data_IF_426631004443
#
_entry.id   IF_426631004443
#
_cell.length_a   1.000
_cell.length_b   1.000
_cell.length_c   1.000
_cell.angle_alpha   90.00
_cell.angle_beta   90.00
_cell.angle_gamma   90.00
#
_symmetry.space_group_name_H-M   'P 1'
#
loop_
_entity.id
_entity.type
_entity.pdbx_description
1 polymer ?
#
# COMPACT_ATOMS: atom_id res chain seq x y z
N UNK A 1 6.81 23.32 -14.56
CA UNK A 1 7.63 22.48 -15.21
C UNK A 1 7.21 21.35 -16.14
N UNK A 2 8.14 21.85 -17.32
CA UNK A 2 7.76 21.90 -19.05
C UNK A 2 8.02 19.85 -19.30
N UNK A 3 8.61 19.19 -18.17
CA UNK A 3 8.81 18.10 -18.74
C UNK A 3 7.91 17.16 -17.71
N UNK A 4 7.63 15.42 -17.53
CA UNK A 4 7.14 15.08 -16.57
C UNK A 4 8.36 14.14 -16.02
N UNK A 5 8.32 14.42 -14.76
CA UNK A 5 8.92 13.80 -13.75
C UNK A 5 8.21 12.90 -12.79
N UNK A 6 8.78 11.48 -12.30
CA UNK A 6 8.41 10.34 -11.24
C UNK A 6 9.40 10.50 -10.08
N UNK A 7 9.05 10.46 -8.93
CA UNK A 7 10.02 11.13 -7.39
C UNK A 7 9.13 9.74 -6.96
N UNK A 8 10.35 9.05 -6.21
CA UNK A 8 10.26 8.06 -5.49
C UNK A 8 10.63 8.32 -3.96
N UNK A 9 10.13 7.91 -2.67
CA UNK A 9 10.93 7.72 -1.58
C UNK A 9 10.34 6.90 -0.95
N UNK A 10 11.35 5.90 -0.17
CA UNK A 10 10.69 5.34 0.36
C UNK A 10 11.91 4.80 1.75
N UNK A 11 10.84 4.89 2.56
CA UNK A 11 11.74 4.48 4.39
C UNK A 11 11.30 2.91 4.78
N UNK A 12 12.46 2.16 5.15
CA UNK A 12 11.87 1.13 6.16
C UNK A 12 12.11 0.09 4.88
N UNK A 13 11.73 -1.04 4.96
CA UNK A 13 11.32 -2.23 4.24
C UNK A 13 10.37 -2.57 3.74
N UNK A 14 9.82 -2.35 2.35
CA UNK A 14 8.39 -3.02 1.59
C UNK A 14 8.98 -4.19 0.84
N UNK A 15 8.60 -5.67 1.63
CA UNK A 15 8.93 -6.81 0.79
C UNK A 15 7.71 -7.05 -0.42
N UNK A 16 7.86 -6.23 -1.57
CA UNK A 16 7.03 -6.32 -2.62
C UNK A 16 7.08 -7.97 -2.99
N UNK A 17 7.74 -9.01 -3.10
CA UNK A 17 7.46 -10.04 -3.22
C UNK A 17 6.73 -10.99 -2.43
N UNK A 18 6.71 -11.00 -1.19
CA UNK A 18 6.06 -11.44 0.08
C UNK A 18 4.84 -11.41 -0.11
N UNK A 19 4.79 -12.30 -0.41
CA UNK A 19 2.77 -12.63 -0.39
C UNK A 19 1.70 -12.50 0.83
N UNK A 20 2.95 -13.15 2.05
CA UNK A 20 2.12 -13.18 3.46
C UNK A 20 2.38 -11.86 3.73
N UNK A 21 3.26 -10.87 3.35
CA UNK A 21 3.51 -8.91 3.82
C UNK A 21 2.12 -8.44 3.86
N UNK A 22 1.24 -8.20 4.97
CA UNK A 22 0.43 -7.43 4.65
C UNK A 22 0.70 -5.75 4.16
N UNK A 23 0.41 -5.85 2.75
CA UNK A 23 0.72 -4.53 1.94
C UNK A 23 -0.43 -3.76 1.67
N UNK A 24 -0.65 -2.44 1.64
CA UNK A 24 -1.97 -1.78 1.73
C UNK A 24 -1.22 -0.86 0.23
N UNK A 25 -1.89 -0.99 -0.91
CA UNK A 25 -1.75 -0.03 -2.23
C UNK A 25 -2.60 1.15 -2.02
N UNK A 26 -2.29 2.30 -2.07
CA UNK A 26 -3.30 3.32 -2.59
C UNK A 26 -2.63 4.05 -3.73
N UNK A 27 -4.03 4.40 -4.62
CA UNK A 27 -3.89 5.53 -5.93
C UNK A 27 -4.58 6.60 -5.67
N UNK A 28 -4.00 7.77 -5.64
CA UNK A 28 -4.43 9.15 -6.31
C UNK A 28 -4.21 10.20 -6.96
N UNK A 29 -5.25 10.72 -7.38
CA UNK A 29 -4.48 11.77 -8.64
C UNK A 29 -5.29 13.05 -8.05
N UNK A 30 -4.34 14.10 -8.38
CA UNK A 30 -4.57 15.33 -8.05
C UNK A 30 -4.59 15.88 -9.24
N UNK A 31 -5.76 17.32 -9.40
CA UNK A 31 -5.86 17.89 -10.66
C UNK A 31 -5.11 19.10 -9.99
N UNK A 32 -4.29 19.76 -10.49
CA UNK A 32 -3.67 20.63 -10.58
C UNK A 32 -3.55 21.83 -11.28
N UNK A 33 -3.08 23.40 -11.02
CA UNK A 33 -3.80 24.02 -12.46
C UNK A 33 -2.73 24.05 -13.61
N UNK A 34 -1.22 23.02 -13.28
CA UNK A 34 -0.78 22.78 -14.57
C UNK A 34 -0.83 21.44 -15.30
N UNK A 35 -1.77 20.77 -15.04
CA UNK A 35 -2.25 19.42 -15.01
C UNK A 35 -2.41 18.08 -14.00
N UNK A 36 -2.74 17.29 -14.28
CA UNK A 36 -2.73 16.08 -12.84
C UNK A 36 -1.70 14.99 -12.75
N UNK A 37 -1.56 15.27 -11.18
CA UNK A 37 -0.54 14.64 -10.38
C UNK A 37 -0.84 13.52 -9.94
N UNK A 38 -0.11 12.51 -10.04
CA UNK A 38 -0.23 10.86 -10.13
C UNK A 38 0.31 10.36 -8.34
N UNK A 39 0.16 10.13 -7.61
CA UNK A 39 0.64 9.53 -6.06
C UNK A 39 -0.06 7.97 -5.92
N UNK A 40 1.25 7.32 -5.95
CA UNK A 40 1.43 6.08 -5.44
C UNK A 40 2.01 5.74 -4.28
N UNK A 41 0.90 4.79 -3.17
CA UNK A 41 1.14 4.90 -1.93
C UNK A 41 1.30 2.87 -1.85
N UNK A 42 2.47 3.04 -1.25
CA UNK A 42 2.93 1.05 -0.06
C UNK A 42 2.44 1.40 1.22
N UNK A 43 2.08 1.03 1.90
CA UNK A 43 2.15 1.00 3.25
C UNK A 43 2.51 -0.87 3.56
N UNK A 44 3.54 -0.83 4.16
CA UNK A 44 3.60 -1.98 4.97
C UNK A 44 3.17 -2.62 6.47
N UNK A 45 2.11 -2.95 6.30
CA UNK A 45 2.02 -3.01 8.11
C UNK A 45 2.57 -4.32 8.70
N UNK A 46 3.45 -5.73 8.15
CA UNK A 46 3.91 -6.32 9.18
C UNK A 46 3.20 -7.70 8.41
N UNK A 47 3.93 -8.69 8.87
CA UNK A 47 3.26 -9.90 7.95
C UNK A 47 2.19 -10.49 8.49
N UNK A 48 1.08 -10.72 7.88
CA UNK A 48 -0.11 -11.80 8.46
C UNK A 48 0.39 -13.24 8.96
N UNK A 49 1.14 -13.44 10.17
CA UNK A 49 0.89 -14.70 10.80
C UNK A 49 -0.41 -15.25 11.39
N UNK A 50 -0.47 -16.39 10.14
CA UNK A 50 -2.17 -17.02 10.33
C UNK A 50 -1.97 -17.19 12.13
N UNK A 51 -2.84 -16.47 12.59
CA UNK A 51 -3.29 -16.49 14.09
C UNK A 51 -4.65 -17.66 13.55
N UNK A 52 -3.92 -18.76 14.09
CA UNK A 52 -5.52 -20.06 13.90
C UNK A 52 -6.84 -19.72 13.87
N UNK A 53 -7.24 -19.64 12.73
CA UNK A 53 -8.86 -19.55 12.28
C UNK A 53 -9.78 -19.37 13.96
N UNK A 54 -10.18 -18.29 13.96
CA UNK A 54 -10.88 -18.59 15.61
C UNK A 54 -12.11 -19.01 14.78
N UNK A 55 -12.13 -20.75 14.91
CA UNK A 55 -13.17 -21.31 14.67
C UNK A 55 -13.83 -21.08 16.07
N UNK A 56 -15.19 -20.28 16.06
CA UNK A 56 -16.40 -20.43 17.23
C UNK A 56 -17.42 -20.21 16.49
N UNK A 57 -18.53 -20.97 15.68
CA UNK A 57 -19.78 -20.62 15.22
C UNK A 57 -20.03 -22.16 16.76
N UNK A 58 -19.88 -21.14 18.23
CA UNK A 58 -21.13 -22.27 18.81
C UNK A 58 -21.85 -20.68 20.08
N UNK A 59 -22.51 -20.19 19.72
CA UNK A 59 -22.99 -18.93 20.91
C UNK A 59 -24.92 -18.69 20.15
N UNK A 60 -25.44 -19.59 19.73
CA UNK A 60 -27.01 -19.46 20.54
C UNK A 60 -27.52 -20.66 19.56
#
# INVERSE_FOLDING_TARGET
>A
ADMARTEFYSEGTIPLQTLRADIDYGFAEADTTYGKVGVKVWVYKGEVLPEKAAKEGSDK
#
